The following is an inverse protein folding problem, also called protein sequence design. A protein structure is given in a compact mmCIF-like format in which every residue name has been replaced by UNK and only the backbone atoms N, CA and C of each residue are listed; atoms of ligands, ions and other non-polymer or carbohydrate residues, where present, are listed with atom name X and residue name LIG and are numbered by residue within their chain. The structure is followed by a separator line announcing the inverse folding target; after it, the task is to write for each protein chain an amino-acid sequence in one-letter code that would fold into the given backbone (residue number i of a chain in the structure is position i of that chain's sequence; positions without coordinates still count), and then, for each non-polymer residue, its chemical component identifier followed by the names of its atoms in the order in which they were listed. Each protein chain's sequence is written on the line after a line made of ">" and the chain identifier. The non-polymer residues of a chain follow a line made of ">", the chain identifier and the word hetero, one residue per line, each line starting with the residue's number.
data_IF_700007124616
#
_entry.id   IF_700007124616
#
_cell.length_a   1.000
_cell.length_b   1.000
_cell.length_c   1.000
_cell.angle_alpha   90.00
_cell.angle_beta   90.00
_cell.angle_gamma   90.00
#
_symmetry.space_group_name_H-M   'P 1'
#
loop_
_entity.id
_entity.type
_entity.pdbx_description
1 polymer ?
#
# COMPACT_ATOMS: atom_id res chain seq x y z
N UNK A 1 3.36 -17.92 -18.99
CA UNK A 1 1.64 -18.06 -18.30
C UNK A 1 1.73 -17.19 -16.94
N UNK A 2 0.73 -16.90 -17.37
CA UNK A 2 -0.74 -16.00 -16.56
C UNK A 2 -0.38 -16.31 -15.00
N UNK A 3 -0.44 -16.00 -13.99
CA UNK A 3 0.43 -16.41 -12.38
C UNK A 3 -1.51 -16.28 -11.88
N UNK A 4 -1.81 -17.24 -10.97
CA UNK A 4 -2.81 -17.09 -10.35
C UNK A 4 -3.77 -16.00 -9.62
N UNK A 5 -2.03 -14.77 -9.29
CA UNK A 5 -2.59 -13.46 -8.72
C UNK A 5 -2.73 -12.47 -9.98
N UNK A 6 -2.02 -12.77 -11.30
CA UNK A 6 -2.46 -11.86 -12.82
C UNK A 6 -4.22 -12.46 -12.42
N UNK A 7 -4.26 -13.80 -12.90
CA UNK A 7 -5.90 -13.93 -13.30
C UNK A 7 -6.96 -13.34 -11.76
N UNK A 8 -6.22 -13.44 -10.88
CA UNK A 8 -7.00 -12.89 -9.69
C UNK A 8 -7.26 -11.49 -9.84
N UNK A 9 -6.38 -10.41 -10.26
CA UNK A 9 -6.43 -9.08 -10.37
C UNK A 9 -6.96 -8.72 -11.72
N UNK A 10 -6.64 -9.67 -12.58
CA UNK A 10 -7.87 -9.26 -14.24
C UNK A 10 -9.05 -9.51 -13.55
N UNK A 11 -9.23 -10.70 -12.88
CA UNK A 11 -11.20 -10.40 -12.81
C UNK A 11 -11.81 -9.65 -11.92
N UNK A 12 -10.53 -9.45 -10.96
CA UNK A 12 -11.26 -8.22 -9.58
C UNK A 12 -10.77 -6.78 -9.59
N UNK A 13 -10.41 -6.68 -11.19
CA UNK A 13 -9.19 -5.42 -11.07
C UNK A 13 -10.40 -4.27 -10.52
N UNK A 14 -11.95 -3.99 -11.24
CA UNK A 14 -12.70 -3.01 -10.78
C UNK A 14 -12.91 -3.04 -9.10
N UNK A 15 -13.30 -3.89 -8.51
CA UNK A 15 -13.52 -3.65 -7.30
C UNK A 15 -12.31 -3.78 -6.47
N UNK A 16 -11.06 -4.14 -7.16
CA UNK A 16 -9.49 -3.92 -6.23
C UNK A 16 -9.30 -1.93 -5.94
N UNK A 17 -9.47 -1.80 -7.34
CA UNK A 17 -9.38 -0.09 -7.64
C UNK A 17 -10.44 0.93 -6.77
N UNK A 18 -11.84 0.00 -6.63
CA UNK A 18 -12.48 0.90 -6.05
C UNK A 18 -12.36 0.47 -4.84
N UNK A 19 -11.92 -0.05 -4.11
CA UNK A 19 -11.61 -0.35 -2.30
C UNK A 19 -10.38 -0.12 -2.16
N UNK A 20 -9.35 0.08 -2.98
CA UNK A 20 -7.81 0.93 -2.87
C UNK A 20 -7.97 2.58 -2.61
N UNK A 21 -9.36 2.73 -3.05
CA UNK A 21 -9.79 4.49 -2.39
C UNK A 21 -10.29 4.63 -1.81
N UNK A 22 -10.91 3.89 -0.35
CA UNK A 22 -10.96 3.80 0.48
C UNK A 22 -9.99 4.37 1.55
N UNK A 23 -8.45 4.04 1.57
CA UNK A 23 -7.63 4.87 2.18
C UNK A 23 -7.51 5.90 2.42
N UNK A 24 -8.46 7.02 1.05
CA UNK A 24 -8.02 8.12 1.37
C UNK A 24 -9.33 8.70 2.48
N UNK A 25 -10.17 7.57 2.59
CA UNK A 25 -12.05 8.21 3.35
C UNK A 25 -12.41 8.13 2.42
N UNK A 26 -12.98 7.71 1.01
CA UNK A 26 -14.07 7.42 0.24
C UNK A 26 -14.32 6.28 -0.56
N UNK A 27 -15.28 5.83 -1.12
CA UNK A 27 -15.01 4.96 -1.64
C UNK A 27 -16.55 5.07 -3.06
N UNK A 28 -16.05 5.06 -4.26
CA UNK A 28 -16.96 5.46 -5.66
C UNK A 28 -17.68 4.32 -6.01
N UNK A 29 -18.81 4.73 -6.58
CA UNK A 29 -19.98 3.63 -7.29
C UNK A 29 -19.00 2.76 -8.21
N UNK A 30 -19.27 1.41 -8.30
CA UNK A 30 -18.58 0.32 -9.11
C UNK A 30 -18.89 1.25 -10.55
N UNK A 31 -20.60 2.20 -11.09
CA UNK A 31 -20.47 2.45 -12.22
C UNK A 31 -19.41 4.07 -12.28
N UNK A 32 -19.37 4.63 -11.23
CA UNK A 32 -18.19 5.81 -11.46
C UNK A 32 -16.56 5.27 -11.71
N UNK A 33 -16.37 5.00 -11.06
CA UNK A 33 -14.99 3.69 -10.77
C UNK A 33 -14.62 2.93 -12.70
N UNK A 34 -15.43 2.52 -13.01
CA UNK A 34 -15.51 1.89 -14.22
C UNK A 34 -15.71 3.00 -15.55
N UNK A 35 -15.84 4.12 -15.28
CA UNK A 35 -16.55 5.06 -16.05
C UNK A 35 -15.56 5.81 -16.64
N UNK A 36 -14.49 6.11 -15.10
CA UNK A 36 -12.95 6.43 -14.92
C UNK A 36 -12.02 6.06 -15.32
N UNK A 37 -12.13 4.69 -15.63
CA UNK A 37 -11.07 3.67 -16.19
C UNK A 37 -11.28 3.80 -17.11
N UNK A 38 -12.94 3.78 -17.93
CA UNK A 38 -12.78 3.59 -19.62
C UNK A 38 -12.43 4.75 -20.22
N UNK A 39 -13.19 6.03 -19.73
CA UNK A 39 -13.32 7.04 -20.73
C UNK A 39 -12.56 8.62 -19.63
N UNK A 40 -11.84 8.20 -18.47
CA UNK A 40 -11.01 9.10 -18.20
C UNK A 40 -11.58 10.34 -16.86
N UNK A 41 -13.37 10.33 -17.10
CA UNK A 41 -14.03 11.61 -16.82
C UNK A 41 -15.35 11.28 -16.27
N UNK A 42 -15.68 11.57 -15.02
CA UNK A 42 -17.15 11.76 -14.67
C UNK A 42 -17.08 12.90 -13.89
N UNK A 43 -18.30 13.74 -14.29
CA UNK A 43 -18.64 14.94 -14.16
C UNK A 43 -18.49 15.34 -12.93
N UNK A 44 -18.79 15.02 -12.04
CA UNK A 44 -19.46 15.05 -10.76
C UNK A 44 -17.99 14.93 -9.63
N UNK A 45 -17.20 14.72 -10.45
CA UNK A 45 -15.80 14.34 -9.54
C UNK A 45 -14.83 15.32 -9.64
N UNK A 46 -14.07 16.14 -8.69
CA UNK A 46 -12.72 16.83 -8.96
C UNK A 46 -11.62 15.66 -9.62
N UNK A 47 -10.76 16.50 -10.73
CA UNK A 47 -9.73 16.09 -11.23
C UNK A 47 -8.77 14.83 -10.25
N UNK A 48 -8.12 15.63 -9.13
CA UNK A 48 -7.46 14.35 -8.47
C UNK A 48 -8.12 13.44 -8.20
N UNK A 49 -9.98 13.01 -7.64
CA UNK A 49 -10.05 12.03 -7.26
C UNK A 49 -10.41 11.09 -8.70
N UNK A 50 -10.65 11.63 -9.76
CA UNK A 50 -10.27 10.84 -11.02
C UNK A 50 -9.17 10.42 -11.43
N UNK A 51 -8.09 11.24 -11.40
CA UNK A 51 -6.68 11.06 -11.48
C UNK A 51 -5.88 10.00 -10.72
N UNK A 52 -6.20 10.04 -9.06
CA UNK A 52 -5.84 8.56 -8.33
C UNK A 52 -6.90 7.43 -8.82
N UNK A 53 -7.61 7.52 -9.00
CA UNK A 53 -8.74 6.12 -9.95
C UNK A 53 -7.61 5.36 -11.28
N UNK A 54 -7.63 6.40 -11.97
CA UNK A 54 -6.42 6.39 -13.24
C UNK A 54 -4.72 5.42 -12.31
N UNK A 55 -4.21 6.29 -11.52
CA UNK A 55 -3.13 5.96 -10.76
C UNK A 55 -3.14 4.20 -10.61
N UNK A 56 -4.34 4.31 -9.40
CA UNK A 56 -4.39 3.18 -8.69
C UNK A 56 -4.31 1.80 -9.77
N UNK A 57 -5.30 2.00 -11.15
CA UNK A 57 -5.69 1.04 -12.11
C UNK A 57 -4.08 0.46 -12.73
N UNK A 58 -3.76 1.55 -13.10
CA UNK A 58 -2.21 1.43 -13.68
C UNK A 58 -1.18 0.77 -12.55
N UNK A 59 -1.07 1.20 -10.91
CA UNK A 59 -0.48 1.07 -9.86
C UNK A 59 -0.72 -0.97 -9.66
N UNK A 60 -1.98 -1.16 -10.17
CA UNK A 60 -2.39 -2.77 -9.95
C UNK A 60 -1.64 -3.31 -11.30
N UNK A 61 -1.83 -2.78 -12.40
CA UNK A 61 -0.53 -3.32 -13.32
C UNK A 61 0.93 -3.42 -13.52
N UNK A 62 1.34 -2.54 -12.62
CA UNK A 62 2.37 -2.54 -11.89
C UNK A 62 2.56 -3.63 -10.88
N UNK A 63 1.78 -3.84 -9.68
CA UNK A 63 1.49 -4.89 -9.01
C UNK A 63 1.59 -6.08 -9.71
N UNK A 64 1.52 -6.28 -10.57
CA UNK A 64 1.43 -7.92 -11.78
C UNK A 64 3.04 -8.01 -12.68
N UNK A 65 3.43 -7.09 -12.19
CA UNK A 65 4.43 -6.94 -13.56
C UNK A 65 5.79 -7.57 -12.31
N UNK A 66 6.87 -8.35 -12.84
CA UNK A 66 8.10 -8.51 -12.14
C UNK A 66 8.96 -7.20 -12.00
N UNK A 67 9.53 -6.93 -11.21
CA UNK A 67 10.50 -5.48 -10.87
C UNK A 67 11.55 -6.17 -9.94
N UNK A 68 12.88 -5.80 -10.29
CA UNK A 68 13.78 -6.14 -9.72
C UNK A 68 13.67 -5.01 -8.26
N UNK A 69 14.22 -5.93 -7.27
CA UNK A 69 14.08 -5.56 -5.79
C UNK A 69 15.46 -4.76 -5.42
N UNK A 70 15.58 -3.81 -5.53
CA UNK A 70 15.81 -2.19 -5.87
C UNK A 70 15.95 -1.93 -4.45
N UNK A 71 16.30 -0.37 -4.09
CA UNK A 71 16.32 0.71 -2.76
C UNK A 71 15.82 1.54 -2.79
N UNK A 72 15.13 1.48 -4.48
CA UNK A 72 14.60 2.75 -5.22
C UNK A 72 13.38 1.95 -5.37
N UNK A 73 12.76 1.10 -5.22
CA UNK A 73 11.63 -0.23 -6.02
C UNK A 73 9.87 0.76 -5.02
N UNK A 74 10.24 1.15 -4.29
CA UNK A 74 8.82 1.58 -3.14
C UNK A 74 8.93 3.28 -3.91
N UNK A 75 10.18 4.01 -4.22
CA UNK A 75 10.07 5.55 -4.91
C UNK A 75 9.44 5.36 -6.87
N UNK A 76 9.44 3.76 -7.42
CA UNK A 76 9.08 3.35 -8.70
C UNK A 76 7.51 3.31 -8.10
N UNK A 77 7.13 2.64 -7.66
CA UNK A 77 5.72 2.52 -7.30
C UNK A 77 5.21 3.78 -6.65
N UNK A 78 5.64 4.25 -6.16
CA UNK A 78 4.95 5.66 -5.45
C UNK A 78 4.66 6.74 -6.38
N UNK A 79 5.81 6.88 -7.47
CA UNK A 79 5.70 7.45 -8.95
C UNK A 79 4.64 7.37 -9.68
N UNK A 80 3.98 5.61 -9.52
CA UNK A 80 2.73 5.53 -10.37
C UNK A 80 1.42 5.62 -9.48
N UNK A 81 1.98 6.44 -8.48
CA UNK A 81 0.33 6.08 -7.50
C UNK A 81 0.10 7.76 -7.37
N UNK A 82 1.16 8.68 -7.63
CA UNK A 82 1.24 9.88 -6.66
C UNK A 82 1.44 10.86 -8.26
N UNK A 83 1.40 10.50 -9.07
CA UNK A 83 1.55 10.85 -10.53
C UNK A 83 -0.05 12.04 -10.51
N UNK A 84 0.24 13.01 -10.82
CA UNK A 84 -0.13 14.95 -10.78
C UNK A 84 -1.72 14.22 -9.73
N UNK A 85 -1.37 13.96 -8.93
CA UNK A 85 -2.30 13.91 -7.57
C UNK A 85 -1.53 14.65 -6.40
N UNK A 86 -0.49 14.89 -6.19
CA UNK A 86 -0.16 15.98 -5.18
C UNK A 86 0.33 17.09 -5.88
N UNK A 87 0.07 17.83 -4.65
CA UNK A 87 0.56 19.48 -4.78
C UNK A 87 1.97 19.90 -5.64
N UNK A 88 3.03 18.87 -5.35
CA UNK A 88 4.33 19.11 -5.52
C UNK A 88 4.90 17.89 -6.27
N UNK A 89 4.39 18.06 -7.89
CA UNK A 89 5.19 17.38 -9.01
C UNK A 89 6.71 16.75 -8.55
N UNK A 90 7.38 17.73 -8.30
CA UNK A 90 8.73 17.33 -7.59
C UNK A 90 8.93 16.16 -6.90
N UNK A 91 7.85 16.15 -5.98
CA UNK A 91 8.02 14.94 -5.08
C UNK A 91 7.44 13.77 -4.93
N UNK A 92 6.94 13.61 -6.59
CA UNK A 92 6.67 12.45 -6.83
C UNK A 92 8.01 11.46 -7.11
N UNK A 93 7.65 10.18 -6.42
CA UNK A 93 8.65 8.72 -6.83
C UNK A 93 10.25 9.20 -5.85
N UNK A 94 9.22 10.78 -4.69
CA UNK A 94 10.89 10.59 -3.91
C UNK A 94 10.67 10.31 -2.73
N UNK A 95 11.38 9.78 -1.57
CA UNK A 95 11.14 9.83 -0.06
C UNK A 95 11.47 11.40 0.61
N UNK A 96 10.71 11.42 1.16
CA UNK A 96 11.02 12.97 1.83
C UNK A 96 11.79 13.23 2.52
N UNK A 97 12.16 14.84 2.48
CA UNK A 97 13.63 14.88 3.45
C UNK A 97 13.18 15.56 4.30
N UNK A 98 14.32 15.41 5.28
CA UNK A 98 14.72 15.81 6.69
C UNK A 98 13.69 17.34 7.03
N UNK A 99 13.22 18.23 6.12
CA UNK A 99 12.83 19.31 6.60
C UNK A 99 11.55 19.17 6.28
N UNK A 100 11.04 18.24 5.78
CA UNK A 100 9.38 17.76 5.59
C UNK A 100 8.52 17.12 6.73
N UNK A 101 7.58 17.46 7.61
CA UNK A 101 6.86 16.76 8.51
C UNK A 101 5.37 16.62 8.37
N UNK A 102 5.53 15.00 8.03
CA UNK A 102 4.03 14.39 7.64
C UNK A 102 3.27 14.26 9.22
N UNK A 103 2.43 14.24 9.07
CA UNK A 103 1.19 14.74 10.36
C UNK A 103 0.43 13.31 9.48
N UNK A 104 0.25 12.43 10.56
CA UNK A 104 -0.86 11.59 10.39
C UNK A 104 -2.42 11.75 11.09
N UNK A 105 -3.57 11.93 10.23
CA UNK A 105 -5.20 12.84 10.55
C UNK A 105 -5.26 11.15 12.18
N UNK A 106 -6.00 12.06 12.77
CA UNK A 106 -6.03 11.04 13.96
C UNK A 106 -5.16 10.30 14.92
N UNK A 107 -3.77 10.75 14.77
CA UNK A 107 -2.59 10.61 16.02
C UNK A 107 -1.80 11.83 16.05
N UNK A 108 -1.42 11.52 17.40
CA UNK A 108 0.11 12.22 17.66
C UNK A 108 1.04 11.63 17.39
N UNK A 109 1.09 11.00 16.96
CA UNK A 109 2.29 10.55 16.46
C UNK A 109 3.07 10.84 15.39
N UNK A 110 4.17 11.57 15.31
CA UNK A 110 5.01 12.07 14.20
C UNK A 110 6.09 11.18 13.32
N UNK A 111 6.18 10.75 12.15
CA UNK A 111 6.81 10.07 11.51
C UNK A 111 8.69 10.92 12.15
N UNK A 112 9.07 9.93 11.78
CA UNK A 112 10.48 10.20 11.92
C UNK A 112 10.78 11.40 10.70
N UNK A 113 11.28 12.43 10.63
CA UNK A 113 12.24 13.23 9.57
C UNK A 113 13.79 12.83 9.35
N UNK A 114 13.98 12.36 8.47
CA UNK A 114 15.82 11.79 8.18
C UNK A 114 16.42 12.51 6.64
N UNK A 115 17.12 12.21 6.52
CA UNK A 115 17.52 12.94 5.09
C UNK A 115 17.02 11.51 3.99
N UNK A 116 16.93 12.13 2.65
CA UNK A 116 15.91 10.83 1.17
C UNK A 116 17.77 10.02 1.70
N UNK A 117 18.33 10.13 1.31
CA UNK A 117 19.98 8.73 1.33
C UNK A 117 19.89 7.87 2.73
N UNK A 118 19.13 8.35 4.08
CA UNK A 118 19.53 8.06 5.17
C UNK A 118 18.35 6.87 4.96
N UNK A 119 17.15 7.77 4.14
CA UNK A 119 15.71 6.59 4.39
C UNK A 119 15.97 5.73 3.28
N UNK A 120 16.89 5.95 2.09
CA UNK A 120 17.24 4.86 1.25
C UNK A 120 17.69 3.82 1.97
N UNK A 121 18.66 4.00 2.86
CA UNK A 121 19.51 3.16 3.16
C UNK A 121 19.20 2.66 4.11
N UNK A 122 17.69 3.20 4.96
CA UNK A 122 17.00 2.00 6.13
C UNK A 122 16.15 1.31 5.48
N UNK A 123 15.61 1.65 4.75
CA UNK A 123 14.52 0.67 3.53
C UNK A 123 15.08 -0.26 2.85
N UNK A 124 15.77 0.34 2.33
CA UNK A 124 17.15 -1.14 1.41
C UNK A 124 17.12 -2.20 2.62
N UNK A 125 17.42 -1.73 3.81
CA UNK A 125 18.37 -2.61 4.67
C UNK A 125 16.85 -3.36 5.50
N UNK A 126 16.00 -2.45 5.72
CA UNK A 126 14.51 -3.68 5.86
C UNK A 126 14.42 -4.18 4.91
N UNK A 127 13.96 -3.94 3.25
CA UNK A 127 13.83 -4.79 2.41
C UNK A 127 14.62 -6.21 2.06
N UNK A 128 15.71 -5.56 2.43
CA UNK A 128 17.30 -6.90 2.38
C UNK A 128 16.77 -8.08 3.14
N UNK A 129 16.23 -7.98 4.57
CA UNK A 129 16.27 -8.56 6.09
C UNK A 129 14.96 -9.29 5.27
N UNK A 130 13.86 -8.49 4.40
CA UNK A 130 12.33 -9.33 4.34
C UNK A 130 13.15 -10.19 3.28
N UNK A 131 13.22 -9.72 1.90
CA UNK A 131 13.53 -10.54 0.69
C UNK A 131 14.89 -12.33 1.38
N UNK A 132 15.19 -11.68 2.78
CA UNK A 132 16.44 -12.84 2.66
C UNK A 132 15.29 -14.23 3.32
N UNK A 133 14.01 -13.79 4.68
CA UNK A 133 13.17 -14.63 4.84
C UNK A 133 12.24 -15.04 4.14
N UNK A 134 11.86 -14.46 2.74
CA UNK A 134 10.69 -14.67 2.50
C UNK A 134 11.31 -15.91 1.29
N UNK A 135 12.45 -15.53 0.65
CA UNK A 135 13.64 -16.74 0.17
C UNK A 135 13.98 -18.05 0.45
N UNK A 136 13.83 -18.00 2.21
CA UNK A 136 13.79 -19.06 3.08
C UNK A 136 13.00 -20.18 3.20
N UNK A 137 13.03 -21.18 3.66
CA UNK A 137 12.57 -22.05 3.83
C UNK A 137 11.15 -22.15 5.38
N UNK A 138 10.84 -20.94 5.27
CA UNK A 138 9.66 -20.77 6.34
C UNK A 138 8.41 -21.33 5.47
N UNK A 139 7.51 -20.89 5.96
CA UNK A 139 6.06 -21.28 5.84
C UNK A 139 5.70 -20.41 5.10
N UNK A 140 4.36 -20.69 4.67
CA UNK A 140 3.84 -19.60 3.70
C UNK A 140 2.78 -18.64 4.77
N UNK A 141 2.62 -18.94 5.88
CA UNK A 141 2.02 -18.29 6.96
C UNK A 141 2.65 -17.07 7.39
N UNK A 142 3.86 -17.49 7.58
CA UNK A 142 5.27 -17.08 8.51
C UNK A 142 5.34 -15.87 7.18
N UNK A 143 5.63 -16.57 6.35
CA UNK A 143 6.08 -15.30 5.08
C UNK A 143 4.95 -14.59 5.02
N UNK A 144 3.68 -14.72 5.15
CA UNK A 144 2.37 -13.86 5.20
C UNK A 144 2.98 -12.95 6.21
N UNK A 145 2.36 -13.49 7.71
CA UNK A 145 2.93 -12.58 9.04
C UNK A 145 4.48 -11.81 8.46
N UNK A 146 5.18 -11.97 7.95
CA UNK A 146 6.51 -11.25 8.05
C UNK A 146 6.32 -9.78 7.01
N UNK A 147 5.27 -10.06 5.55
CA UNK A 147 4.94 -9.44 4.79
C UNK A 147 3.83 -8.16 5.83
N UNK A 148 3.08 -8.59 6.22
CA UNK A 148 1.70 -7.72 6.88
C UNK A 148 3.23 -6.76 7.86
N UNK A 149 4.12 -7.16 8.56
CA UNK A 149 4.81 -6.82 9.67
C UNK A 149 5.52 -5.62 9.13
N UNK A 150 6.05 -5.90 7.57
CA UNK A 150 7.03 -5.09 6.89
C UNK A 150 5.90 -3.19 6.40
N UNK A 151 4.71 -3.86 5.83
CA UNK A 151 3.06 -3.31 5.96
C UNK A 151 3.12 -1.74 6.64
N UNK A 152 3.27 -2.79 8.27
CA UNK A 152 2.89 -1.90 9.20
C UNK A 152 4.30 -0.85 9.24
N UNK A 153 5.48 -1.31 9.11
CA UNK A 153 6.52 -0.96 9.20
C UNK A 153 6.24 1.00 8.30
N UNK A 154 6.47 0.29 6.76
CA UNK A 154 6.00 1.08 6.10
C UNK A 154 4.76 2.53 6.32
N UNK A 155 3.76 2.02 6.57
CA UNK A 155 2.90 2.06 7.03
C UNK A 155 2.87 3.53 8.39
N UNK A 156 4.19 3.36 9.59
CA UNK A 156 4.09 3.94 10.42
C UNK A 156 5.47 4.73 9.82
N UNK A 157 6.53 4.39 9.33
CA UNK A 157 7.17 5.13 8.82
C UNK A 157 6.69 6.91 8.35
N UNK A 158 5.93 6.12 6.78
CA UNK A 158 5.69 7.41 6.61
C UNK A 158 6.42 8.59 5.06
N UNK A 159 7.41 7.22 4.70
CA UNK A 159 8.28 7.52 3.61
C UNK A 159 7.84 9.18 2.58
N UNK A 160 6.88 8.65 2.35
CA UNK A 160 6.77 10.21 1.11
C UNK A 160 5.73 11.18 2.00
N UNK A 161 5.82 12.16 1.36
CA UNK A 161 4.84 13.55 1.28
C UNK A 161 3.66 13.21 1.52
N UNK A 162 2.89 12.11 0.90
CA UNK A 162 1.63 11.89 0.39
C UNK A 162 1.75 10.51 0.05
N UNK A 163 0.13 9.87 -0.21
CA UNK A 163 0.01 8.26 -0.87
C UNK A 163 0.65 7.39 -0.37
N UNK A 164 1.69 7.30 1.19
CA UNK A 164 2.40 6.42 1.80
C UNK A 164 1.27 5.26 2.12
N UNK A 165 -0.14 5.36 2.34
CA UNK A 165 -1.37 3.68 2.29
C UNK A 165 -1.36 2.92 1.62
N UNK A 166 -1.61 3.77 0.40
CA UNK A 166 -1.58 3.48 -0.73
C UNK A 166 -0.47 3.10 -1.24
N UNK A 167 0.41 3.57 -1.29
CA UNK A 167 1.88 2.36 -1.56
C UNK A 167 2.44 1.50 -0.74
N UNK A 168 2.01 1.59 0.77
CA UNK A 168 2.36 0.75 1.71
C UNK A 168 1.19 -0.74 1.24
N UNK A 169 0.15 -0.72 0.74
CA UNK A 169 -0.84 -1.50 0.96
C UNK A 169 -1.13 -1.99 -0.86
N UNK A 170 -0.23 -1.18 -1.80
CA UNK A 170 -0.10 -2.09 -3.25
C UNK A 170 1.29 -2.55 -2.78
N UNK A 171 2.53 -1.97 -2.68
CA UNK A 171 3.59 -2.88 -1.92
C UNK A 171 3.56 -4.18 -1.27
N UNK A 172 2.56 -4.59 -0.46
CA UNK A 172 2.14 -5.34 0.21
C UNK A 172 1.70 -6.32 -0.66
N UNK A 173 0.67 -5.98 -1.62
CA UNK A 173 0.15 -7.34 -2.67
C UNK A 173 1.24 -7.31 -3.65
N UNK A 174 2.30 -6.46 -3.66
CA UNK A 174 3.35 -7.08 -4.90
C UNK A 174 4.08 -7.56 -4.55
N UNK A 175 4.59 -7.95 -2.95
CA UNK A 175 5.44 -9.20 -2.09
C UNK A 175 4.16 -9.97 -2.25
N UNK A 176 3.04 -10.33 -2.10
CA UNK A 176 2.39 -11.21 -2.24
C UNK A 176 2.56 -12.02 -3.20
N UNK A 177 2.29 -11.66 -4.99
CA UNK A 177 2.48 -11.81 -6.02
C UNK A 177 3.77 -12.19 -6.57
N UNK A 178 5.01 -11.60 -5.89
CA UNK A 178 6.28 -11.64 -6.00
C UNK A 178 6.76 -13.10 -5.67
N UNK A 179 6.36 -13.54 -4.79
CA UNK A 179 6.95 -14.46 -3.81
C UNK A 179 6.01 -15.62 -3.44
N UNK A 180 4.62 -15.88 -4.66
CA UNK A 180 3.60 -16.58 -4.80
C UNK A 180 2.60 -17.19 -3.36
N UNK A 181 2.87 -16.04 -2.85
CA UNK A 181 2.41 -16.73 -1.10
C UNK A 181 0.52 -17.14 -1.26
N UNK A 182 -0.32 -17.00 -3.04
CA UNK A 182 -1.43 -17.69 -2.93
C UNK A 182 -2.37 -16.90 -2.08
N UNK A 183 -1.93 -15.48 -1.82
CA UNK A 183 -3.33 -14.56 -0.87
C UNK A 183 -3.31 -13.14 -2.01
N UNK A 184 -3.80 -12.18 -1.07
CA UNK A 184 -4.44 -10.91 -2.08
C UNK A 184 -4.71 -10.25 -0.80
N UNK A 185 -3.96 -8.88 0.13
CA UNK A 185 -4.94 -8.33 0.67
C UNK A 185 -5.81 -7.23 0.16
N UNK A 186 -7.60 -7.31 0.73
CA UNK A 186 -8.30 -6.93 0.56
C UNK A 186 -9.25 -5.89 1.18
N UNK A 187 -9.13 -4.90 0.68
CA UNK A 187 -9.47 -3.50 1.55
C UNK A 187 -10.90 -3.78 1.98
N UNK A 188 -11.43 -3.51 3.16
CA UNK A 188 -12.71 -3.32 3.54
C UNK A 188 -13.98 -2.38 2.91
N UNK A 189 -15.04 -2.75 2.92
CA UNK A 189 -15.91 -1.21 2.83
C UNK A 189 -15.99 -0.56 3.85
N UNK A 190 -16.46 0.55 3.54
CA UNK A 190 -16.22 1.83 4.66
C UNK A 190 -16.85 1.29 5.76
N UNK A 191 -18.07 0.87 5.71
CA UNK A 191 -18.72 0.00 6.98
C UNK A 191 -18.01 -0.62 8.03
N UNK A 192 -16.71 -1.12 7.49
CA UNK A 192 -15.99 -2.12 8.61
C UNK A 192 -14.79 -0.68 8.95
N UNK A 193 -14.69 0.08 8.45
CA UNK A 193 -13.49 0.85 8.70
C UNK A 193 -12.86 1.63 10.50
N UNK A 194 -14.00 1.59 11.33
CA UNK A 194 -14.24 1.96 12.47
C UNK A 194 -12.98 1.09 13.31
N UNK A 195 -13.15 -0.34 12.95
CA UNK A 195 -12.66 -1.19 13.85
C UNK A 195 -10.90 -1.39 13.38
N UNK A 196 -10.53 -1.16 11.90
CA UNK A 196 -9.13 -1.11 11.40
C UNK A 196 -8.37 0.69 11.64
N UNK A 197 -9.76 1.65 11.67
CA UNK A 197 -8.56 3.13 12.45
C UNK A 197 -8.55 2.65 13.87
N UNK A 198 -9.06 2.02 14.57
CA UNK A 198 -8.67 1.70 15.92
C UNK A 198 -7.68 1.12 16.45
N UNK A 199 -6.98 -0.30 14.96
CA UNK A 199 -5.79 -0.66 15.36
C UNK A 199 -4.66 0.26 15.08
N UNK A 200 -5.02 0.43 13.81
CA UNK A 200 -4.00 1.97 13.35
C UNK A 200 -4.18 3.14 14.17
N UNK A 201 -4.66 3.47 14.56
CA UNK A 201 -4.17 4.57 15.98
C UNK A 201 -3.63 3.76 17.39
N UNK A 202 -4.13 2.77 17.55
CA UNK A 202 -2.94 2.34 18.33
C UNK A 202 -1.57 1.65 17.93
N UNK A 203 -1.60 1.35 16.65
CA UNK A 203 -0.60 1.14 16.42
C UNK A 203 0.61 2.27 16.52
N UNK A 204 -0.08 3.34 15.82
CA UNK A 204 0.41 4.42 16.02
C UNK A 204 1.14 5.17 17.14
N UNK A 205 0.55 5.15 18.07
CA UNK A 205 0.88 5.55 19.43
C UNK A 205 1.58 4.73 20.35
N UNK A 206 1.71 3.80 20.05
CA UNK A 206 2.19 2.48 20.60
C UNK A 206 3.38 2.22 20.68
N UNK A 207 4.91 1.91 20.95
CA UNK A 207 5.90 1.30 20.33
C UNK A 207 5.74 -0.70 20.98
N UNK A 208 4.49 -0.59 21.48
CA UNK A 208 4.61 -1.82 22.20
C UNK A 208 4.71 -3.06 20.78
N UNK A 209 5.33 -3.64 21.14
CA UNK A 209 5.80 -5.01 20.11
C UNK A 209 3.67 -5.46 19.89
N UNK A 210 3.15 -5.63 21.12
CA UNK A 210 1.67 -6.65 21.68
C UNK A 210 0.81 -5.82 20.49
N UNK A 211 1.22 -4.73 20.34
CA UNK A 211 0.04 -3.85 19.18
C UNK A 211 0.57 -4.37 17.52
N UNK A 212 1.53 -4.67 17.60
CA UNK A 212 2.09 -5.05 16.03
C UNK A 212 1.41 -6.50 15.92
N UNK A 213 1.40 -7.53 17.09
CA UNK A 213 1.29 -8.99 16.79
C UNK A 213 -0.07 -9.02 16.65
N UNK A 214 -1.06 -8.01 17.11
CA UNK A 214 -2.57 -7.97 17.46
C UNK A 214 -3.26 -7.28 15.84
N UNK A 215 -2.82 -6.29 15.56
CA UNK A 215 -2.82 -5.92 13.85
C UNK A 215 -3.07 -6.63 12.92
N UNK A 216 -0.99 -7.45 13.18
CA UNK A 216 -1.07 -8.46 11.93
C UNK A 216 -2.08 -9.54 11.99
N UNK A 217 -2.42 -10.09 12.93
CA UNK A 217 -3.66 -11.14 13.56
C UNK A 217 -5.02 -10.50 13.18
N UNK A 218 -5.21 -9.15 13.02
CA UNK A 218 -5.95 -8.88 12.83
C UNK A 218 -6.50 -8.84 10.88
N UNK A 219 -5.25 -8.20 10.47
CA UNK A 219 -5.17 -7.91 9.29
C UNK A 219 -5.52 -9.37 8.17
N UNK A 220 -4.41 -10.60 9.03
CA UNK A 220 -4.18 -11.98 8.32
C UNK A 220 -5.94 -12.36 8.14
N UNK A 221 -6.60 -12.24 9.44
CA UNK A 221 -7.91 -12.30 9.47
C UNK A 221 -9.08 -11.98 8.74
N UNK A 222 -9.02 -10.81 8.86
CA UNK A 222 -9.81 -9.98 7.95
C UNK A 222 -9.70 -9.34 6.53
N UNK A 223 -8.53 -9.65 5.68
CA UNK A 223 -7.98 -8.51 5.28
C UNK A 223 -7.58 -9.01 4.06
N UNK A 224 -6.58 -10.66 4.75
CA UNK A 224 -5.67 -11.18 3.78
C UNK A 224 -6.88 -12.40 3.13
N UNK A 225 -7.07 -12.40 1.82
CA UNK A 225 -8.20 -13.35 1.14
C UNK A 225 -6.95 -14.85 0.58
N UNK A 226 -7.09 -15.91 0.89
CA UNK A 226 -6.66 -16.47 -0.57
C UNK A 226 -7.18 -16.41 -1.73
N UNK A 227 -6.24 -16.83 -2.93
CA UNK A 227 -6.68 -16.54 -4.06
C UNK A 227 -6.82 -18.55 -4.99
N UNK A 228 -7.89 -18.72 -5.37
CA UNK A 228 -8.18 -19.79 -5.67
C UNK A 228 -8.33 -19.50 -6.87
#
# INVERSE_FOLDING_TARGET
>A
MVSSFQQYVSNNRLELVRRSTVLEGYMLSKLDTETIINKGVVQKLGFVQMKEVVNLNRAWDWVCQPHTFTKTILEDLHEVISDEVTNYRYLEGYFRSETYEVKISGSSYIPPCVSRNDALNEFGYHLENLLQFLGSNNSTEQKIDECLQFYLYLMKRQFFHDCNKRTSYLFLNYLFNAFDLGCIMYLPKLSAEGTYLKHLKNFYESEDIRYVKQFVTYLKKYYVKPIC
#
